data_IF_109012381761
#
_entry.id   IF_109012381761
#
_cell.length_a   1.000
_cell.length_b   1.000
_cell.length_c   1.000
_cell.angle_alpha   90.00
_cell.angle_beta   90.00
_cell.angle_gamma   90.00
#
_symmetry.space_group_name_H-M   'P 1'
#
loop_
_entity.id
_entity.type
_entity.pdbx_description
1 polymer ?
#
# COMPACT_ATOMS: atom_id res chain seq x y z
N UNK A 1 15.55 -1.30 13.52
CA UNK A 1 14.62 -2.25 13.76
C UNK A 1 13.35 -2.29 13.07
N UNK A 2 12.34 -1.40 13.26
CA UNK A 2 10.87 -1.14 12.60
C UNK A 2 11.11 -1.03 11.03
N UNK A 3 12.16 0.08 10.58
CA UNK A 3 12.02 0.01 9.46
C UNK A 3 12.44 -0.73 8.26
N UNK A 4 13.77 -1.67 8.68
CA UNK A 4 13.80 -3.00 8.26
C UNK A 4 12.79 -3.86 8.23
N UNK A 5 11.98 -3.78 8.92
CA UNK A 5 10.23 -5.18 9.08
C UNK A 5 9.58 -4.69 8.20
N UNK A 6 9.58 -2.95 8.17
CA UNK A 6 8.57 -2.42 7.40
C UNK A 6 8.96 -2.63 5.84
N UNK A 7 10.12 -2.08 5.74
CA UNK A 7 10.67 -2.76 4.05
C UNK A 7 10.60 -4.01 4.15
N UNK A 8 11.48 -4.86 4.80
CA UNK A 8 11.09 -6.51 4.43
C UNK A 8 9.65 -6.91 3.79
N UNK A 9 8.57 -6.46 4.88
CA UNK A 9 6.98 -6.79 4.64
C UNK A 9 6.80 -6.18 2.91
N UNK A 10 6.83 -4.76 3.01
CA UNK A 10 6.79 -4.43 1.74
C UNK A 10 7.27 -5.18 0.34
N UNK A 11 8.93 -5.64 0.77
CA UNK A 11 9.43 -6.45 -0.13
C UNK A 11 8.53 -7.46 -0.89
N UNK A 12 8.56 -8.26 0.54
CA UNK A 12 7.94 -9.81 0.36
C UNK A 12 6.47 -9.79 -0.59
N UNK A 13 5.65 -8.06 -0.11
CA UNK A 13 4.44 -8.45 -0.84
C UNK A 13 4.65 -7.73 -2.47
N UNK A 14 5.74 -6.82 -2.78
CA UNK A 14 6.37 -6.24 -3.70
C UNK A 14 6.52 -8.09 -5.08
N UNK A 15 6.79 -8.78 -4.24
CA UNK A 15 7.71 -9.87 -4.76
C UNK A 15 6.12 -11.29 -4.97
N UNK A 16 5.43 -11.11 -4.51
CA UNK A 16 4.29 -11.55 -4.72
C UNK A 16 3.43 -11.01 -6.08
N UNK A 17 3.65 -9.53 -6.18
CA UNK A 17 2.79 -8.86 -6.94
C UNK A 17 3.17 -9.02 -7.69
N UNK A 18 4.65 -9.05 -8.37
CA UNK A 18 5.60 -8.98 -9.34
C UNK A 18 6.09 -10.48 -10.09
N UNK A 19 6.12 -11.60 -9.48
CA UNK A 19 6.58 -12.83 -9.33
C UNK A 19 4.75 -13.52 -9.84
N UNK A 20 3.53 -13.39 -9.33
CA UNK A 20 2.51 -13.98 -8.94
C UNK A 20 1.43 -13.38 -9.65
N UNK A 21 1.33 -12.09 -9.08
CA UNK A 21 -0.21 -11.63 -8.91
C UNK A 21 -0.16 -10.93 -10.75
N UNK A 22 0.55 -10.06 -11.09
CA UNK A 22 0.64 -9.27 -12.22
C UNK A 22 0.84 -10.61 -13.40
N UNK A 23 1.34 -11.26 -13.47
CA UNK A 23 2.17 -12.39 -14.42
C UNK A 23 0.69 -12.97 -14.71
N UNK A 24 0.14 -13.01 -13.85
CA UNK A 24 -1.34 -14.12 -13.85
C UNK A 24 -2.52 -12.94 -14.24
N UNK A 25 -2.35 -12.11 -13.94
CA UNK A 25 -3.47 -10.68 -14.18
C UNK A 25 -2.89 -10.39 -15.87
N UNK A 26 -1.83 -10.40 -16.76
CA UNK A 26 -1.16 -10.27 -17.74
C UNK A 26 -1.84 -11.45 -18.82
N UNK A 27 -1.69 -12.66 -17.99
CA UNK A 27 -2.46 -14.30 -19.04
C UNK A 27 -3.40 -13.92 -19.18
N UNK A 28 -4.71 -13.58 -18.50
CA UNK A 28 -6.20 -13.46 -18.02
C UNK A 28 -6.55 -12.59 -18.55
N UNK A 29 -6.25 -11.06 -18.58
CA UNK A 29 -6.74 -9.98 -18.83
C UNK A 29 -6.25 -9.22 -20.04
N UNK A 30 -6.75 -7.70 -20.62
CA UNK A 30 -5.93 -7.06 -21.60
C UNK A 30 -5.00 -6.45 -20.35
N UNK A 31 -3.54 -6.37 -21.18
CA UNK A 31 -2.51 -5.49 -20.98
C UNK A 31 -2.42 -4.11 -20.26
N UNK A 32 -2.03 -3.51 -18.90
CA UNK A 32 -2.22 -2.25 -18.26
C UNK A 32 -0.51 -2.18 -17.44
N UNK A 33 -0.34 -1.12 -17.38
CA UNK A 33 0.16 -0.65 -16.31
C UNK A 33 0.32 -0.64 -14.63
N UNK A 34 -1.26 -1.11 -14.58
CA UNK A 34 -1.96 -1.40 -13.39
C UNK A 34 -2.50 -2.90 -12.91
N UNK A 35 -2.65 -3.12 -12.06
CA UNK A 35 -3.41 -4.48 -11.24
C UNK A 35 -4.90 -3.86 -10.80
N UNK A 36 -5.64 -4.97 -11.06
CA UNK A 36 -6.72 -5.26 -10.40
C UNK A 36 -6.78 -5.90 -9.13
N UNK A 37 -5.63 -6.41 -8.60
CA UNK A 37 -5.47 -6.49 -6.99
C UNK A 37 -3.88 -6.27 -6.48
N UNK A 38 -3.74 -4.85 -6.25
CA UNK A 38 -2.34 -4.30 -5.96
C UNK A 38 -1.97 -4.72 -4.58
N UNK A 39 -1.50 -5.47 -4.48
CA UNK A 39 -1.25 -5.95 -2.64
C UNK A 39 0.11 -4.63 -2.16
N UNK A 40 0.55 -4.72 -2.69
CA UNK A 40 1.70 -3.54 -2.24
C UNK A 40 0.73 -2.25 -1.31
N UNK A 41 -0.16 -2.08 -2.29
CA UNK A 41 -1.33 -0.41 -1.54
C UNK A 41 -1.52 -0.88 -0.28
N UNK A 42 -2.14 -2.10 -0.30
CA UNK A 42 -2.60 -2.54 0.74
C UNK A 42 -1.68 -2.47 2.15
N UNK A 43 -0.48 -2.83 1.96
CA UNK A 43 0.30 -3.30 2.84
C UNK A 43 0.86 -1.83 3.53
N UNK A 44 1.60 -1.05 2.22
CA UNK A 44 1.89 0.84 2.37
C UNK A 44 0.77 1.64 3.43
N UNK A 45 -0.51 1.46 3.09
CA UNK A 45 -1.87 2.05 3.48
C UNK A 45 -1.47 1.61 5.00
N UNK A 46 -1.59 0.39 5.44
CA UNK A 46 -1.37 -0.44 6.78
C UNK A 46 -0.08 0.28 7.54
N UNK A 47 0.81 0.30 7.17
CA UNK A 47 2.50 1.10 7.29
C UNK A 47 2.27 1.73 8.26
N UNK A 48 1.33 3.23 7.38
CA UNK A 48 1.67 4.41 7.49
C UNK A 48 0.49 4.67 8.52
N UNK A 49 -0.86 4.10 8.25
CA UNK A 49 -1.61 4.38 9.62
C UNK A 49 -1.02 3.89 11.02
N UNK A 50 0.01 3.02 10.74
CA UNK A 50 0.14 2.12 12.37
C UNK A 50 1.46 3.16 12.28
N UNK A 51 2.39 3.30 11.52
CA UNK A 51 3.41 3.75 11.76
C UNK A 51 4.08 5.35 11.54
N UNK A 52 3.14 6.14 11.08
CA UNK A 52 3.18 7.05 10.42
C UNK A 52 4.63 7.56 9.14
N UNK A 53 5.17 8.38 9.65
CA UNK A 53 6.44 8.50 8.73
C UNK A 53 7.12 7.78 8.27
N UNK A 54 7.50 7.25 9.68
CA UNK A 54 8.54 5.95 10.11
C UNK A 54 8.17 4.70 8.66
N UNK A 55 7.30 4.79 7.71
CA UNK A 55 6.73 3.71 7.05
C UNK A 55 7.35 4.74 5.41
N UNK A 56 7.07 5.74 5.46
CA UNK A 56 7.43 6.92 4.22
C UNK A 56 8.89 5.93 3.56
N UNK A 57 10.42 6.08 4.10
CA UNK A 57 11.27 6.21 3.49
C UNK A 57 11.24 4.45 3.17
N UNK A 58 10.71 3.50 4.20
CA UNK A 58 10.67 1.75 3.54
C UNK A 58 9.81 1.85 2.19
N UNK A 59 8.91 2.62 2.48
CA UNK A 59 7.90 2.52 1.08
C UNK A 59 9.06 2.85 -0.42
N UNK A 60 9.65 3.97 0.04
CA UNK A 60 10.22 4.69 -1.21
C UNK A 60 11.55 3.65 -1.83
N UNK A 61 12.24 3.27 -0.60
CA UNK A 61 13.30 2.39 -0.76
C UNK A 61 12.56 1.06 -1.58
N UNK A 62 11.51 0.06 -1.13
CA UNK A 62 10.93 -0.88 -1.73
C UNK A 62 10.81 -0.51 -2.94
N UNK A 63 10.31 0.31 -3.15
CA UNK A 63 9.46 0.72 -4.82
C UNK A 63 10.38 1.02 -5.51
N UNK A 64 12.14 1.70 -5.62
CA UNK A 64 12.81 1.88 -5.79
C UNK A 64 13.56 0.45 -6.17
N UNK A 65 13.41 -0.41 -5.59
CA UNK A 65 14.08 -1.38 -5.37
C UNK A 65 13.65 -2.42 -6.17
N UNK A 66 12.50 -2.80 -6.16
CA UNK A 66 11.83 -3.57 -6.73
C UNK A 66 11.50 -3.23 -8.32
N UNK A 67 11.17 -1.63 -8.92
CA UNK A 67 11.28 -1.62 -9.82
C UNK A 67 12.87 -1.54 -11.22
N UNK A 68 13.91 -1.72 -10.30
CA UNK A 68 15.20 -1.88 -10.47
C UNK A 68 15.54 -3.15 -10.61
N UNK A 69 14.64 -4.22 -10.05
CA UNK A 69 14.93 -5.67 -10.29
C UNK A 69 14.25 -6.33 -11.32
N UNK A 70 12.91 -5.79 -11.07
CA UNK A 70 12.48 -6.43 -12.00
C UNK A 70 12.00 -5.58 -13.14
N UNK A 71 13.12 -4.54 -13.95
CA UNK A 71 12.73 -3.97 -15.00
C UNK A 71 11.73 -3.21 -15.16
N UNK A 72 10.43 -3.06 -14.23
CA UNK A 72 9.22 -2.10 -15.13
C UNK A 72 9.16 -1.51 -15.62
N UNK A 73 8.63 -0.98 -16.83
CA UNK A 73 8.45 -0.19 -17.92
C UNK A 73 7.75 0.69 -17.42
N UNK A 74 8.89 2.10 -16.74
CA UNK A 74 8.41 3.42 -15.97
C UNK A 74 9.02 4.53 -17.02
N UNK A 75 8.59 5.57 -16.69
CA UNK A 75 9.41 7.04 -17.55
C UNK A 75 10.50 7.23 -16.95
N UNK A 76 10.42 6.60 -15.14
CA UNK A 76 11.22 7.24 -14.27
C UNK A 76 11.17 6.65 -13.21
N UNK A 77 12.22 4.99 -12.83
CA UNK A 77 12.02 4.68 -11.52
C UNK A 77 12.28 5.52 -10.43
N UNK A 78 12.81 6.33 -10.05
CA UNK A 78 12.80 7.61 -9.07
C UNK A 78 11.43 7.91 -9.02
N UNK A 79 10.76 8.49 -10.15
CA UNK A 79 9.85 8.97 -9.87
C UNK A 79 8.63 8.46 -9.30
N UNK A 80 8.69 7.30 -10.15
CA UNK A 80 7.42 6.33 -9.21
C UNK A 80 7.80 6.12 -8.25
N UNK A 81 8.76 5.84 -7.46
CA UNK A 81 9.06 5.19 -6.03
C UNK A 81 8.40 6.65 -5.12
N UNK A 82 9.42 7.63 -5.66
CA UNK A 82 8.29 9.00 -5.22
C UNK A 82 6.84 9.00 -5.28
N UNK A 83 6.41 8.77 -6.08
CA UNK A 83 4.87 9.45 -6.15
C UNK A 83 4.34 7.79 -5.66
N UNK A 84 4.82 6.78 -5.37
CA UNK A 84 4.27 5.97 -4.31
C UNK A 84 4.28 5.88 -2.91
N UNK A 85 5.64 6.85 -2.39
CA UNK A 85 5.60 7.49 -1.13
C UNK A 85 4.66 8.57 -0.95
N UNK A 86 4.37 9.55 -1.49
CA UNK A 86 3.69 10.88 -1.68
C UNK A 86 2.14 10.70 -1.55
N UNK A 87 2.08 9.35 -2.39
CA UNK A 87 0.10 8.97 -2.61
C UNK A 87 -0.41 8.43 -0.74
N UNK A 88 1.08 8.40 0.18
CA UNK A 88 0.66 7.82 1.25
C UNK A 88 1.17 9.08 1.99
N UNK A 89 1.73 9.82 1.96
CA UNK A 89 2.14 10.84 2.71
C UNK A 89 1.06 12.14 2.87
N UNK A 90 0.35 12.59 1.83
CA UNK A 90 -1.27 13.27 1.60
C UNK A 90 -1.83 12.58 2.60
N UNK A 91 -2.69 11.51 2.53
CA UNK A 91 -3.75 10.98 3.76
C UNK A 91 -3.44 11.42 4.84
N UNK A 92 -2.34 10.71 5.25
CA UNK A 92 -1.22 10.96 6.89
C UNK A 92 -1.57 12.23 6.68
N UNK A 93 -1.24 13.07 6.08
CA UNK A 93 -1.01 14.78 6.53
C UNK A 93 -2.61 14.97 6.63
N UNK A 94 -3.16 15.15 5.33
CA UNK A 94 -4.69 15.72 5.51
C UNK A 94 -5.36 14.99 7.15
N UNK A 95 -5.30 13.88 7.58
CA UNK A 95 -6.15 13.19 8.62
C UNK A 95 -5.25 14.08 9.86
N UNK A 96 -4.26 14.00 9.85
CA UNK A 96 -3.60 14.38 11.19
C UNK A 96 -3.53 16.00 11.13
N UNK A 97 -3.82 17.00 10.13
CA UNK A 97 -3.68 18.21 9.69
C UNK A 97 -5.69 18.78 10.75
N UNK A 98 -6.65 17.59 10.21
CA UNK A 98 -7.98 17.91 10.79
C UNK A 98 -8.08 17.87 12.15
N UNK A 99 -7.41 16.77 12.63
CA UNK A 99 -7.18 16.45 14.08
C UNK A 99 -6.27 17.15 15.13
N UNK A 100 -5.67 18.27 14.45
CA UNK A 100 -4.63 18.68 14.97
C UNK A 100 -3.64 18.31 16.15
N UNK A 101 -3.29 17.37 15.39
CA UNK A 101 -2.66 15.99 15.55
C UNK A 101 -0.70 16.50 15.17
N UNK A 102 0.15 16.26 15.80
CA UNK A 102 1.60 16.24 14.64
C UNK A 102 0.73 15.28 13.61
N UNK A 103 1.65 16.29 12.08
CA UNK A 103 1.13 16.09 10.66
C UNK A 103 1.76 14.41 10.42
N UNK A 104 2.85 13.81 11.41
CA UNK A 104 3.62 12.83 10.69
C UNK A 104 3.30 11.58 11.44
N UNK A 105 2.54 12.20 12.53
CA UNK A 105 1.99 10.78 13.65
C UNK A 105 1.50 9.64 12.86
N UNK A 106 1.54 8.80 13.64
CA UNK A 106 0.91 7.34 13.60
C UNK A 106 -0.84 8.12 14.04
N UNK A 107 -1.33 7.13 12.99
CA UNK A 107 -3.04 7.30 13.02
C UNK A 107 -3.51 6.98 14.03
N UNK A 108 -4.67 7.41 15.16
CA UNK A 108 -5.51 6.78 15.84
C UNK A 108 -5.66 5.88 15.97
N UNK A 109 -5.59 4.59 16.63
CA UNK A 109 -6.00 3.45 16.75
C UNK A 109 -6.80 3.29 18.23
N UNK A 110 -7.84 3.73 18.62
CA UNK A 110 -8.26 3.48 19.88
C UNK A 110 -8.29 2.03 20.64
N UNK A 111 -7.74 2.06 21.42
CA UNK A 111 -7.35 0.54 21.73
C UNK A 111 -8.12 -1.02 20.81
N UNK A 112 -6.81 -1.41 20.20
CA UNK A 112 -7.12 -2.40 19.81
C UNK A 112 -8.33 -2.78 18.49
N UNK A 113 -9.20 -2.06 18.56
CA UNK A 113 -10.21 -1.80 18.27
C UNK A 113 -10.52 -2.13 16.37
N UNK A 114 -10.27 -3.59 16.23
CA UNK A 114 -10.73 -4.04 15.08
C UNK A 114 -11.29 -3.34 13.94
N UNK A 115 -12.35 -2.62 14.51
CA UNK A 115 -13.60 -1.92 13.56
C UNK A 115 -12.45 -0.53 13.22
N UNK A 116 -12.02 0.24 14.24
CA UNK A 116 -11.63 1.69 13.77
C UNK A 116 -9.99 1.37 12.67
N UNK A 117 -9.25 0.55 13.29
CA UNK A 117 -8.36 0.57 12.11
C UNK A 117 -8.92 -0.11 10.71
N UNK A 118 -10.15 -0.70 10.64
CA UNK A 118 -10.32 -1.27 9.37
C UNK A 118 -10.92 -0.08 8.91
N UNK A 119 -11.39 1.37 9.41
CA UNK A 119 -12.41 2.23 9.05
C UNK A 119 -11.42 3.20 8.46
N UNK A 120 -10.50 3.10 9.14
CA UNK A 120 -9.31 3.86 9.06
C UNK A 120 -8.56 3.74 8.17
N UNK A 121 -8.09 2.81 7.87
CA UNK A 121 -7.27 1.75 6.62
C UNK A 121 -8.19 2.21 5.54
N UNK A 122 -9.28 1.55 4.95
CA UNK A 122 -10.20 2.46 4.11
C UNK A 122 -10.04 3.46 3.80
N UNK A 123 -10.17 4.36 4.95
CA UNK A 123 -10.47 5.87 4.16
C UNK A 123 -9.36 6.30 3.76
N UNK A 124 -7.88 6.26 4.63
CA UNK A 124 -6.63 5.86 3.91
C UNK A 124 -6.34 5.97 2.45
N UNK A 125 -6.68 4.55 2.35
CA UNK A 125 -6.67 3.43 0.99
C UNK A 125 -7.31 4.38 -0.17
N UNK A 126 -8.59 4.54 0.44
CA UNK A 126 -9.39 5.68 -0.38
C UNK A 126 -8.38 6.76 -1.29
N UNK A 127 -8.34 7.66 -0.01
CA UNK A 127 -7.44 8.80 -0.29
C UNK A 127 -6.02 8.74 -0.86
N UNK A 128 -5.43 7.54 -0.62
CA UNK A 128 -4.20 7.84 -1.86
C UNK A 128 -4.81 6.88 -3.03
N UNK A 129 -5.81 6.07 -3.34
CA UNK A 129 -6.22 5.69 -4.63
C UNK A 129 -6.26 6.63 -4.95
N UNK A 130 -6.92 7.58 -4.64
CA UNK A 130 -7.55 8.97 -6.04
C UNK A 130 -6.23 9.48 -6.34
N UNK A 131 -5.18 9.80 -5.31
CA UNK A 131 -3.60 10.48 -5.58
C UNK A 131 -2.99 9.82 -6.52
N UNK A 132 -3.25 8.30 -6.32
CA UNK A 132 -2.34 7.37 -7.08
C UNK A 132 -2.70 6.99 -8.56
N UNK A 133 -4.17 7.11 -8.82
CA UNK A 133 -4.80 7.07 -9.78
C UNK A 133 -4.07 8.83 -11.12
N UNK A 134 -4.75 9.48 -10.14
CA UNK A 134 -4.33 11.04 -10.87
C UNK A 134 -2.99 11.23 -11.27
N UNK A 135 -1.99 11.13 -10.05
CA UNK A 135 -0.68 11.25 -10.55
C UNK A 135 -0.17 10.18 -11.53
N UNK A 136 -0.25 8.71 -11.01
CA UNK A 136 0.24 7.75 -12.03
C UNK A 136 -0.29 8.06 -13.61
N UNK A 137 -1.56 8.71 -14.01
CA UNK A 137 -2.37 9.01 -15.09
C UNK A 137 -1.41 9.80 -15.97
N UNK A 138 -1.04 11.30 -14.86
CA UNK A 138 -0.27 12.18 -15.76
C UNK A 138 0.83 11.34 -16.25
N UNK A 139 1.68 10.32 -15.75
CA UNK A 139 2.71 9.61 -15.84
C UNK A 139 2.87 9.02 -16.99
N UNK A 140 1.72 8.31 -16.84
CA UNK A 140 1.59 7.21 -18.41
C UNK A 140 0.82 7.93 -19.28
N UNK A 141 0.98 8.54 -19.95
CA UNK A 141 0.31 8.78 -21.50
C UNK A 141 -0.49 8.44 -22.49
N UNK A 142 0.36 7.41 -22.12
CA UNK A 142 0.04 6.22 -23.68
C UNK A 142 -0.94 5.39 -23.37
N UNK A 143 -1.62 5.16 -22.59
CA UNK A 143 -2.94 4.28 -21.67
C UNK A 143 -4.14 5.46 -21.60
N UNK A 144 -5.38 4.38 -22.07
CA UNK A 144 -6.52 5.66 -21.68
C UNK A 144 -7.12 5.86 -20.51
N UNK A 145 -6.98 7.04 -20.01
CA UNK A 145 -7.02 7.96 -18.79
C UNK A 145 -8.15 7.17 -18.03
N UNK A 146 -9.22 6.79 -18.86
CA UNK A 146 -10.32 6.67 -18.07
C UNK A 146 -10.05 4.93 -17.69
N UNK A 147 -9.39 4.21 -18.42
CA UNK A 147 -9.14 2.62 -17.58
C UNK A 147 -8.50 2.25 -16.65
N UNK A 148 -7.33 3.21 -16.94
CA UNK A 148 -5.62 3.14 -16.45
C UNK A 148 -6.40 3.83 -14.86
N UNK A 149 -7.28 4.74 -14.24
CA UNK A 149 -7.75 5.21 -13.54
C UNK A 149 -8.15 4.45 -12.58
N UNK A 150 -9.25 3.78 -13.74
CA UNK A 150 -10.07 2.62 -12.81
C UNK A 150 -9.68 1.71 -11.98
N UNK A 151 -8.24 1.18 -13.35
CA UNK A 151 -8.10 -0.07 -12.85
C UNK A 151 -6.93 0.26 -11.76
N UNK A 152 -6.43 1.67 -11.19
CA UNK A 152 -5.55 2.29 -9.97
C UNK A 152 -6.50 1.99 -8.91
N UNK A 153 -7.65 2.74 -8.83
CA UNK A 153 -8.47 2.44 -8.00
C UNK A 153 -9.26 1.85 -7.08
N UNK A 154 -9.37 0.29 -8.53
CA UNK A 154 -10.20 -1.10 -8.04
C UNK A 154 -8.94 -1.95 -7.44
N UNK A 155 -7.92 -2.13 -7.67
CA UNK A 155 -6.69 -2.51 -7.66
C UNK A 155 -5.88 -2.25 -6.38
N UNK A 156 -5.85 -1.00 -5.54
CA UNK A 156 -5.17 -0.57 -4.77
C UNK A 156 -6.27 -0.71 -3.06
N UNK A 157 -7.57 -0.26 -3.85
CA UNK A 157 -9.04 -1.12 -2.59
C UNK A 157 -8.92 -2.47 -2.52
N UNK A 158 -9.24 -2.99 -3.54
CA UNK A 158 -9.15 -4.43 -3.20
C UNK A 158 -7.70 -5.06 -2.98
N UNK A 159 -6.61 -5.10 -3.05
CA UNK A 159 -5.43 -4.94 -2.15
C UNK A 159 -5.03 -4.53 -0.83
N UNK A 160 -5.93 -3.36 -0.69
CA UNK A 160 -5.92 -2.80 0.76
C UNK A 160 -7.03 -4.12 1.50
N UNK A 161 -8.13 -4.60 0.81
CA UNK A 161 -9.14 -5.48 1.73
C UNK A 161 -8.27 -6.63 1.89
N UNK A 162 -7.95 -7.02 1.05
CA UNK A 162 -6.66 -8.43 0.75
C UNK A 162 -5.77 -8.27 1.85
N UNK A 163 -5.01 -7.37 1.93
CA UNK A 163 -3.79 -7.27 3.14
C UNK A 163 -4.17 -6.88 4.58
N UNK A 164 -5.42 -6.22 4.83
CA UNK A 164 -6.13 -5.78 5.98
C UNK A 164 -6.90 -6.90 6.59
N UNK A 165 -7.16 -7.88 5.54
CA UNK A 165 -8.13 -8.94 6.04
C UNK A 165 -6.80 -10.41 6.56
N UNK A 166 -5.88 -10.42 5.98
CA UNK A 166 -4.73 -11.16 6.35
C UNK A 166 -4.32 -10.74 7.81
N UNK A 167 -4.06 -9.24 7.57
CA UNK A 167 -3.65 -8.80 9.19
C UNK A 167 -4.23 -8.93 10.30
N UNK A 168 -5.91 -9.00 9.93
CA UNK A 168 -6.52 -9.20 10.97
C UNK A 168 -6.97 -10.50 11.38
N UNK A 169 -6.08 -11.55 10.55
CA UNK A 169 -6.91 -12.97 10.66
C UNK A 169 -4.86 -13.67 11.60
N UNK A 170 -4.27 -13.30 10.77
CA UNK A 170 -2.30 -13.40 11.65
C UNK A 170 -2.65 -12.88 12.74
N UNK A 171 -2.93 -12.01 13.24
CA UNK A 171 -3.22 -11.19 14.53
C UNK A 171 -3.57 -12.16 15.95
N UNK A 172 -5.03 -12.74 15.10
CA UNK A 172 -5.98 -13.79 15.70
C UNK A 172 -5.03 -15.27 15.99
N UNK A 173 -4.02 -15.64 14.66
CA UNK A 173 -3.51 -17.16 14.89
C UNK A 173 -2.38 -17.01 15.91
N UNK A 174 -1.50 -15.73 15.41
CA UNK A 174 -0.45 -15.62 16.46
C UNK A 174 -0.64 -15.66 17.74
N UNK A 175 -1.38 -14.61 18.40
CA UNK A 175 -1.74 -14.71 19.27
C UNK A 175 -2.21 -16.19 20.04
N UNK A 176 -2.96 -17.37 19.72
CA UNK A 176 -3.62 -18.10 19.73
C UNK A 176 -2.52 -19.07 19.78
N UNK A 177 -1.38 -19.43 19.03
CA UNK A 177 0.10 -20.08 19.20
C UNK A 177 0.61 -19.29 20.50
N UNK A 178 0.68 -18.78 20.90
CA UNK A 178 1.52 -18.19 21.98
C UNK A 178 0.96 -18.52 23.14
N UNK A 179 -0.58 -18.44 23.21
CA UNK A 179 -1.52 -18.67 24.57
C UNK A 179 -1.41 -20.23 24.72
N UNK A 180 -0.91 -21.16 23.00
CA UNK A 180 -0.87 -22.76 23.21
C UNK A 180 0.51 -22.80 23.93
N UNK A 181 2.18 -21.96 23.94
CA UNK A 181 2.87 -22.42 24.16
C UNK A 181 3.37 -21.36 25.89
N UNK A 182 2.29 -20.85 25.86
CA UNK A 182 2.36 -20.40 27.46
C UNK A 182 1.93 -21.48 28.75
N UNK A 183 0.47 -22.36 28.33
CA UNK A 183 0.32 -23.47 28.76
C UNK A 183 0.18 -24.42 28.48
#
# INVERSE_FOLDING_TARGET
MLQITLFALLSVGLLIQYEVIFPLESYLLPASAASFLYIPHGIKTVMVVLSGYRALLPIFTAHLMAYVIWAVPTPSIALDALVSTLVMFIPLVIWNFNRLAPLLAPLPIADDSKLVLFRIVLAVAFVSSLFNALLHTLLFTNESIGLLSFRFLVGDLLGTLLALTLLMLSKKHLVNLIKKQVN
#
